data_IF_979848803948
#
_entry.id   IF_979848803948
#
_cell.length_a   1.000
_cell.length_b   1.000
_cell.length_c   1.000
_cell.angle_alpha   90.00
_cell.angle_beta   90.00
_cell.angle_gamma   90.00
#
_symmetry.space_group_name_H-M   'P 1'
#
loop_
_entity.id
_entity.type
_entity.pdbx_description
1 polymer ?
#
# COMPACT_ATOMS: atom_id res chain seq x y z
N UNK A 1 13.44 -36.79 4.64
CA UNK A 1 14.58 -35.34 4.90
C UNK A 1 13.66 -34.32 3.80
N UNK A 2 13.25 -33.31 4.91
CA UNK A 2 11.82 -31.81 4.34
C UNK A 2 12.97 -31.53 3.07
N UNK A 3 12.00 -31.16 2.36
CA UNK A 3 13.00 -30.40 1.47
C UNK A 3 12.78 -29.11 1.76
N UNK A 4 13.64 -28.74 2.09
CA UNK A 4 13.97 -27.25 2.41
C UNK A 4 13.57 -26.11 1.55
N UNK A 5 12.36 -25.75 0.97
CA UNK A 5 12.19 -24.38 0.36
C UNK A 5 13.10 -23.18 0.38
N UNK A 6 13.70 -23.17 -0.23
CA UNK A 6 15.20 -21.99 -0.53
C UNK A 6 14.10 -20.77 -0.84
N UNK A 7 13.83 -20.08 0.01
CA UNK A 7 13.74 -18.54 -0.16
C UNK A 7 14.72 -18.11 -1.17
N UNK A 8 14.27 -17.84 -2.65
CA UNK A 8 15.19 -16.89 -3.11
C UNK A 8 13.75 -15.99 -4.17
N UNK A 9 14.85 -14.55 -4.73
CA UNK A 9 14.45 -13.84 -5.39
C UNK A 9 12.31 -13.52 -5.69
N UNK A 10 12.03 -13.56 -4.24
CA UNK A 10 10.60 -13.04 -4.03
C UNK A 10 10.08 -11.47 -4.67
N UNK A 11 9.14 -12.00 -5.34
CA UNK A 11 8.85 -10.58 -6.28
C UNK A 11 8.25 -9.71 -5.28
N UNK A 12 8.57 -8.47 -4.95
CA UNK A 12 8.33 -7.58 -3.85
C UNK A 12 7.68 -5.98 -4.12
N UNK A 13 6.77 -5.66 -3.71
CA UNK A 13 6.39 -4.36 -4.31
C UNK A 13 6.11 -3.62 -2.26
N UNK A 14 6.74 -2.04 -2.91
CA UNK A 14 6.22 -1.06 -1.92
C UNK A 14 4.59 -0.75 -2.84
N UNK A 15 4.21 -0.31 -1.90
CA UNK A 15 2.79 0.39 -1.75
C UNK A 15 2.69 1.63 -0.85
N UNK A 16 2.99 2.66 -1.43
CA UNK A 16 2.96 3.73 -0.71
C UNK A 16 1.95 5.03 -0.49
N UNK A 17 2.12 6.06 -0.11
CA UNK A 17 1.05 7.04 -0.80
C UNK A 17 0.62 8.15 0.86
N UNK A 18 0.15 9.19 0.91
CA UNK A 18 0.11 9.81 1.87
C UNK A 18 -0.88 9.74 2.65
N UNK A 19 -1.40 10.27 3.67
CA UNK A 19 -2.30 9.59 4.72
C UNK A 19 -3.93 10.12 3.95
N UNK A 20 -4.50 8.91 4.54
CA UNK A 20 -6.18 8.66 4.29
C UNK A 20 -6.12 8.71 2.12
N UNK A 21 -4.90 8.29 1.86
CA UNK A 21 -5.53 7.79 0.13
C UNK A 21 -6.08 6.65 -0.25
N UNK A 22 -6.14 5.49 0.72
CA UNK A 22 -6.93 4.43 0.61
C UNK A 22 -5.56 3.29 0.77
N UNK A 23 -4.63 3.37 0.81
CA UNK A 23 -3.63 1.98 0.94
C UNK A 23 -3.96 1.08 1.68
N UNK A 24 -4.67 0.79 2.78
CA UNK A 24 -5.19 -0.77 3.05
C UNK A 24 -5.83 -1.09 2.38
N UNK A 25 -7.26 -0.34 2.04
CA UNK A 25 -8.22 -0.13 1.30
C UNK A 25 -7.80 -1.04 -0.24
N UNK A 26 -6.87 -0.50 -0.73
CA UNK A 26 -6.48 -1.19 -1.60
C UNK A 26 -5.28 -2.69 -2.07
N UNK A 27 -4.83 -1.89 -0.63
CA UNK A 27 -3.56 -3.92 -0.28
C UNK A 27 -5.03 -4.67 -0.28
N UNK A 28 -6.06 -4.63 0.53
CA UNK A 28 -7.09 -5.76 0.23
C UNK A 28 -7.92 -6.30 -0.55
N UNK A 29 -8.11 -5.16 -1.28
CA UNK A 29 -8.43 -5.57 -2.89
C UNK A 29 -7.66 -6.39 -3.33
N UNK A 30 -6.24 -5.96 -3.65
CA UNK A 30 -5.40 -6.81 -4.62
C UNK A 30 -5.20 -8.26 -3.66
N UNK A 31 -5.50 -8.56 -2.69
CA UNK A 31 -5.02 -9.78 -1.38
C UNK A 31 -6.16 -10.80 -1.91
N UNK A 32 -7.90 -9.92 -2.02
CA UNK A 32 -8.85 -10.61 -2.33
C UNK A 32 -8.88 -11.26 -4.02
N UNK A 33 -7.72 -10.34 -4.87
CA UNK A 33 -7.85 -10.81 -6.51
C UNK A 33 -6.82 -11.93 -6.65
N UNK A 34 -6.01 -12.19 -5.54
CA UNK A 34 -4.75 -12.97 -5.86
C UNK A 34 -4.58 -14.26 -5.83
N UNK A 35 -3.96 -14.77 -7.08
CA UNK A 35 -4.24 -16.00 -7.71
C UNK A 35 -4.10 -17.03 -6.21
N UNK A 36 -5.65 -18.08 -6.05
CA UNK A 36 -5.39 -18.60 -5.15
C UNK A 36 -4.20 -20.17 -4.96
N UNK A 37 -3.25 -19.82 -5.82
CA UNK A 37 -2.32 -21.20 -5.66
C UNK A 37 -0.80 -20.13 -4.74
N UNK A 38 -1.07 -18.82 -5.00
CA UNK A 38 0.01 -18.03 -4.49
C UNK A 38 -0.14 -17.84 -2.87
N UNK A 39 1.03 -18.25 -2.20
CA UNK A 39 1.08 -17.61 -1.11
C UNK A 39 1.52 -15.67 -1.29
N UNK A 40 1.12 -14.83 -0.32
CA UNK A 40 1.06 -14.04 -0.49
C UNK A 40 1.92 -13.12 1.25
N UNK A 41 2.84 -12.38 1.31
CA UNK A 41 2.79 -11.95 2.86
C UNK A 41 2.62 -10.49 2.14
N UNK A 42 2.23 -9.54 3.26
CA UNK A 42 2.17 -8.01 3.69
C UNK A 42 3.34 -8.19 5.16
N UNK A 43 3.68 -7.07 4.71
CA UNK A 43 4.24 -6.48 5.90
C UNK A 43 3.92 -4.93 5.88
N UNK A 44 3.30 -4.78 7.32
CA UNK A 44 2.55 -3.26 7.28
C UNK A 44 3.42 -2.50 8.43
N UNK A 45 3.47 -1.21 8.53
CA UNK A 45 4.43 -0.78 9.32
C UNK A 45 3.01 -0.22 10.73
N UNK A 46 1.80 -0.25 10.36
CA UNK A 46 0.81 -0.17 11.62
C UNK A 46 -0.24 -0.56 10.84
N UNK A 47 -1.15 -1.18 11.67
CA UNK A 47 -2.59 -1.88 11.24
C UNK A 47 -3.30 0.09 12.12
N UNK A 48 -3.73 0.68 10.84
CA UNK A 48 -4.01 2.40 10.71
C UNK A 48 -4.89 1.90 11.95
N UNK A 49 -5.68 3.09 12.93
CA UNK A 49 -6.52 3.53 13.77
C UNK A 49 -7.74 3.07 13.94
N UNK A 50 -8.03 3.15 12.03
CA UNK A 50 -9.96 2.26 11.90
C UNK A 50 -9.99 1.22 11.40
N UNK A 51 -10.45 0.16 12.52
CA UNK A 51 -11.49 -1.00 11.84
C UNK A 51 -11.23 -1.68 10.97
N UNK A 52 -9.74 -1.76 10.57
CA UNK A 52 -9.28 -3.18 10.07
C UNK A 52 -9.78 -4.46 11.44
N UNK A 53 -10.34 -4.57 11.68
CA UNK A 53 -10.68 -5.93 12.33
C UNK A 53 -9.92 -6.85 12.87
N UNK A 54 -9.01 -6.71 13.64
CA UNK A 54 -7.84 -7.39 14.24
C UNK A 54 -8.36 -8.62 13.83
N UNK A 55 -9.43 -9.21 14.35
CA UNK A 55 -9.60 -10.40 13.97
C UNK A 55 -9.42 -10.99 12.39
N UNK A 56 -9.60 -9.84 11.25
CA UNK A 56 -8.98 -10.57 10.38
C UNK A 56 -7.53 -10.77 9.87
N UNK A 57 -6.93 -10.25 10.92
CA UNK A 57 -5.45 -10.15 10.78
C UNK A 57 -4.82 -10.62 12.18
N UNK A 58 -5.49 -10.99 13.09
CA UNK A 58 -5.56 -12.01 13.83
C UNK A 58 -4.76 -12.88 13.89
N UNK A 59 -3.21 -13.11 13.70
CA UNK A 59 -2.19 -14.20 14.40
C UNK A 59 -3.34 -15.95 13.59
N UNK A 60 -3.81 -15.38 12.51
CA UNK A 60 -4.05 -16.88 11.84
C UNK A 60 -3.00 -17.67 11.35
N UNK A 61 -2.41 -18.48 12.05
CA UNK A 61 -1.43 -19.60 11.86
C UNK A 61 -1.83 -20.18 10.85
N UNK A 62 -2.67 -20.13 10.66
CA UNK A 62 -3.83 -21.17 9.55
C UNK A 62 -4.58 -20.50 8.42
N UNK A 63 -3.56 -19.71 7.73
CA UNK A 63 -4.05 -19.28 6.15
C UNK A 63 -4.91 -20.15 5.65
N UNK A 64 -5.94 -20.79 5.68
CA UNK A 64 -6.58 -21.16 4.52
C UNK A 64 -6.62 -20.18 3.16
N UNK A 65 -6.04 -19.47 3.09
CA UNK A 65 -6.47 -18.59 1.85
C UNK A 65 -5.00 -17.60 1.71
N UNK A 66 -3.52 -18.66 2.07
CA UNK A 66 -2.62 -18.45 1.75
C UNK A 66 -1.76 -16.98 1.79
N UNK A 67 -2.58 -16.11 2.56
CA UNK A 67 -2.06 -14.68 3.41
C UNK A 67 -1.53 -14.68 4.64
N UNK A 68 -0.38 -13.97 4.84
CA UNK A 68 0.39 -13.61 5.91
C UNK A 68 0.65 -12.29 6.30
N UNK A 69 0.04 -12.09 7.38
CA UNK A 69 0.46 -10.43 7.45
C UNK A 69 1.22 -10.35 8.93
N UNK A 70 2.29 -9.14 8.71
CA UNK A 70 3.00 -9.04 9.82
C UNK A 70 3.75 -7.42 9.71
N UNK A 71 3.23 -7.21 10.96
CA UNK A 71 2.92 -5.42 11.67
C UNK A 71 5.19 -5.86 12.61
N UNK A 72 5.47 -4.25 11.73
CA UNK A 72 6.58 -3.76 12.21
C UNK A 72 6.02 -3.45 13.89
N UNK A 73 7.07 -4.15 14.93
CA UNK A 73 6.90 -3.83 16.12
C UNK A 73 7.58 -2.40 16.50
N UNK A 74 6.86 -1.04 17.01
CA UNK A 74 7.27 0.38 17.66
C UNK A 74 7.06 0.93 16.63
N UNK A 75 6.09 1.20 15.40
CA UNK A 75 5.78 2.28 14.51
C UNK A 75 6.65 2.54 13.60
N UNK A 76 7.74 2.96 13.30
CA UNK A 76 8.22 3.31 12.07
C UNK A 76 9.00 2.30 11.52
N UNK A 77 9.08 2.58 10.40
CA UNK A 77 10.05 1.94 9.21
C UNK A 77 11.29 2.45 9.03
N UNK A 78 11.13 4.13 9.08
CA UNK A 78 12.12 4.72 8.78
C UNK A 78 12.59 5.38 9.41
N UNK A 79 12.61 4.26 10.92
CA UNK A 79 13.66 4.69 11.97
C UNK A 79 14.90 4.04 11.86
N UNK A 80 16.14 5.09 12.28
CA UNK A 80 17.80 5.26 11.67
C UNK A 80 18.59 3.77 11.73
N UNK A 81 17.67 2.97 12.37
CA UNK A 81 18.39 2.09 12.48
C UNK A 81 18.02 0.62 11.86
N UNK A 82 16.76 0.46 11.49
CA UNK A 82 16.22 -0.93 10.26
C UNK A 82 15.81 -1.67 10.93
N UNK A 83 16.64 -1.99 12.45
CA UNK A 83 16.58 -3.72 13.28
C UNK A 83 15.04 -3.67 13.83
N UNK A 84 13.95 -3.61 13.85
CA UNK A 84 12.61 -3.96 13.67
C UNK A 84 12.10 -4.26 12.60
N UNK A 85 12.34 -3.61 11.67
CA UNK A 85 11.39 -3.97 10.16
C UNK A 85 12.32 -4.80 9.24
N UNK A 86 13.65 -5.29 9.55
CA UNK A 86 14.52 -6.15 8.98
C UNK A 86 14.67 -7.52 9.89
N UNK A 87 13.79 -7.14 11.47
CA UNK A 87 13.44 -8.51 12.37
C UNK A 87 12.49 -8.98 11.69
N UNK A 88 11.30 -8.26 11.45
CA UNK A 88 9.48 -8.58 10.96
C UNK A 88 10.07 -9.23 9.57
N UNK A 89 10.75 -8.54 9.14
CA UNK A 89 11.25 -9.27 7.29
C UNK A 89 11.64 -10.08 7.46
N UNK A 90 12.48 -10.66 7.82
CA UNK A 90 13.29 -12.21 8.15
C UNK A 90 11.99 -13.49 8.98
N UNK A 91 11.60 -12.61 9.86
CA UNK A 91 10.37 -13.97 10.57
C UNK A 91 9.10 -13.96 9.56
N UNK A 92 9.08 -13.33 8.72
CA UNK A 92 7.46 -13.38 7.56
C UNK A 92 8.00 -14.12 6.75
N UNK A 93 9.14 -13.88 6.23
CA UNK A 93 9.80 -14.39 5.34
C UNK A 93 10.04 -15.81 5.52
N UNK A 94 10.27 -16.67 6.50
CA UNK A 94 11.14 -17.60 7.08
C UNK A 94 9.45 -18.60 7.53
N UNK A 95 8.22 -17.47 7.89
CA UNK A 95 7.18 -18.29 8.33
C UNK A 95 6.53 -18.62 7.36
N UNK A 96 5.99 -17.67 6.49
CA UNK A 96 5.17 -17.61 5.14
C UNK A 96 5.35 -18.58 3.41
N UNK A 97 6.88 -18.12 3.80
CA UNK A 97 7.80 -17.99 2.04
C UNK A 97 6.97 -18.24 0.94
N UNK A 98 6.87 -17.12 1.25
CA UNK A 98 5.87 -16.13 -0.01
C UNK A 98 6.17 -16.60 -1.32
N UNK A 99 5.23 -16.48 -2.09
CA UNK A 99 5.44 -15.93 -3.70
C UNK A 99 5.34 -14.34 -4.31
N UNK A 100 4.77 -13.68 -3.13
CA UNK A 100 4.92 -12.25 -3.64
C UNK A 100 4.47 -11.56 -1.78
N UNK A 101 5.86 -10.59 -2.42
CA UNK A 101 6.00 -9.76 -0.75
C UNK A 101 5.21 -8.83 -1.23
N UNK A 102 4.16 -7.49 -0.45
CA UNK A 102 3.61 -6.54 -0.08
C UNK A 102 4.06 -5.50 0.98
N UNK A 103 4.90 -4.32 0.95
CA UNK A 103 5.27 -4.02 1.87
C UNK A 103 4.26 -2.39 1.97
N UNK A 104 3.87 -2.29 3.33
CA UNK A 104 3.05 -0.90 3.53
C UNK A 104 3.97 0.44 4.32
N UNK A 105 4.25 0.86 3.99
CA UNK A 105 5.21 2.02 4.65
C UNK A 105 3.95 2.80 5.69
N UNK A 106 4.19 3.36 6.40
CA UNK A 106 2.98 4.78 6.82
C UNK A 106 2.57 6.34 5.75
N UNK A 107 1.67 6.31 5.90
CA UNK A 107 1.37 7.84 5.14
C UNK A 107 2.44 8.73 5.02
N UNK A 108 3.29 8.55 6.31
CA UNK A 108 4.22 9.72 6.40
C UNK A 108 5.58 9.55 6.44
N UNK A 109 5.84 8.00 6.13
CA UNK A 109 6.91 7.08 5.59
C UNK A 109 7.95 7.53 4.48
N UNK A 110 8.75 7.45 4.72
CA UNK A 110 9.83 7.80 3.63
C UNK A 110 10.32 6.64 2.87
N UNK A 111 9.40 6.21 1.94
CA UNK A 111 9.94 5.10 1.40
C UNK A 111 11.33 5.09 0.66
N UNK A 112 12.38 6.11 0.02
CA UNK A 112 13.28 5.99 0.17
C UNK A 112 14.16 5.23 0.86
N UNK A 113 13.63 5.18 2.01
CA UNK A 113 14.46 4.49 3.56
C UNK A 113 14.53 3.15 3.21
N UNK A 114 13.23 2.92 2.90
CA UNK A 114 12.76 1.22 2.94
C UNK A 114 13.56 0.82 1.33
N UNK A 115 13.52 1.69 0.32
CA UNK A 115 14.61 1.37 -0.54
C UNK A 115 15.51 1.01 -0.99
N UNK A 116 16.22 2.15 0.27
CA UNK A 116 17.59 1.54 0.38
C UNK A 116 18.17 -0.03 1.21
N UNK A 117 17.50 0.41 1.99
CA UNK A 117 17.58 -0.69 3.16
C UNK A 117 17.32 -2.54 2.07
N UNK A 118 16.25 -2.35 1.40
CA UNK A 118 15.87 -3.37 0.02
C UNK A 118 17.47 -3.56 -0.62
N UNK A 119 17.63 -2.50 -0.95
CA UNK A 119 18.79 -2.72 -1.91
C UNK A 119 19.89 -3.48 -1.27
N UNK A 120 20.10 -3.41 0.19
CA UNK A 120 21.19 -3.90 0.52
C UNK A 120 21.51 -5.73 -0.08
N UNK A 121 22.64 -6.29 -0.07
CA UNK A 121 23.03 -7.16 -0.97
C UNK A 121 22.34 -8.37 -0.39
N UNK A 122 22.00 -8.41 1.06
CA UNK A 122 21.33 -9.84 1.78
C UNK A 122 20.17 -9.83 1.21
N UNK A 123 19.33 -8.82 0.63
CA UNK A 123 18.25 -8.52 0.70
C UNK A 123 18.10 -8.99 -1.19
N UNK A 124 19.06 -8.73 -2.02
CA UNK A 124 18.94 -8.74 -3.48
C UNK A 124 19.42 -10.02 -3.64
N UNK A 125 19.53 -11.18 -2.73
CA UNK A 125 19.67 -12.75 -2.79
C UNK A 125 18.44 -13.16 -2.85
N UNK A 126 17.28 -12.66 -1.49
CA UNK A 126 16.37 -13.16 -1.16
C UNK A 126 15.22 -12.16 -1.80
N UNK A 127 15.30 -10.96 -1.94
CA UNK A 127 13.70 -10.02 -2.65
C UNK A 127 14.07 -9.98 -4.01
N UNK A 128 13.02 -9.78 -4.93
CA UNK A 128 13.16 -9.25 -6.45
C UNK A 128 12.11 -7.95 -6.11
N UNK A 129 13.10 -6.77 -5.84
CA UNK A 129 12.30 -5.38 -5.77
C UNK A 129 11.23 -4.84 -6.83
N UNK A 130 10.51 -5.35 -7.22
CA UNK A 130 9.40 -4.95 -8.26
C UNK A 130 9.51 -3.12 -8.09
N UNK A 131 7.63 -2.64 -9.03
CA UNK A 131 7.24 -1.61 -8.90
C UNK A 131 6.98 -1.09 -7.65
N UNK A 132 7.23 0.09 -7.29
CA UNK A 132 7.34 1.12 -6.59
C UNK A 132 5.57 1.41 -6.77
N UNK A 133 4.45 1.28 -6.07
CA UNK A 133 3.17 2.14 -6.38
C UNK A 133 2.50 3.32 -5.37
N UNK A 134 2.44 4.63 -5.80
CA UNK A 134 2.17 5.34 -5.14
C UNK A 134 0.69 6.05 -4.71
N UNK A 135 0.02 5.69 -4.38
CA UNK A 135 -1.73 5.81 -4.12
C UNK A 135 -1.69 7.72 -4.34
N UNK A 136 -2.66 8.14 -4.54
CA UNK A 136 -2.60 9.95 -4.66
C UNK A 136 -3.95 10.15 -4.87
N UNK A 137 -4.60 11.10 -3.81
CA UNK A 137 -5.74 11.90 -4.24
C UNK A 137 -5.68 12.85 -4.88
N UNK A 138 -6.11 13.24 -5.85
CA UNK A 138 -5.97 14.16 -7.05
C UNK A 138 -6.16 15.72 -6.53
N UNK A 139 -7.52 15.38 -6.20
CA UNK A 139 -8.22 16.61 -5.25
C UNK A 139 -7.23 17.36 -4.28
N UNK A 140 -6.59 16.84 -4.07
CA UNK A 140 -5.58 17.42 -2.64
C UNK A 140 -4.16 18.02 -3.39
N UNK A 141 -3.64 18.26 -4.32
CA UNK A 141 -2.79 18.93 -5.23
C UNK A 141 -3.32 20.38 -5.03
N UNK A 142 -4.37 21.12 -4.77
CA UNK A 142 -4.60 22.13 -4.49
C UNK A 142 -4.76 22.80 -3.05
N UNK A 143 -3.78 21.59 -2.23
CA UNK A 143 -3.49 22.12 -0.89
C UNK A 143 -2.08 22.48 -0.64
N UNK A 144 -1.36 23.11 -0.39
CA UNK A 144 -0.15 23.48 0.07
C UNK A 144 0.40 22.48 0.79
N UNK A 145 -0.52 21.99 2.15
CA UNK A 145 0.14 21.11 2.40
C UNK A 145 0.15 19.98 2.42
N UNK A 146 -0.12 19.24 0.85
CA UNK A 146 0.25 18.20 0.05
C UNK A 146 1.14 18.60 -0.44
N UNK A 147 1.29 19.61 -1.08
CA UNK A 147 2.26 19.90 -2.99
C UNK A 147 3.67 20.43 -2.33
N UNK A 148 3.95 20.95 -1.07
CA UNK A 148 4.52 21.66 -0.19
C UNK A 148 5.94 20.53 0.66
N UNK A 149 5.02 19.29 1.03
CA UNK A 149 5.22 18.72 1.60
C UNK A 149 6.46 17.50 1.14
N UNK A 150 7.61 17.09 1.68
CA UNK A 150 8.51 16.34 0.96
C UNK A 150 8.20 14.67 1.11
N UNK A 151 7.75 14.61 2.05
CA UNK A 151 7.18 13.28 2.20
C UNK A 151 6.29 12.67 0.93
N UNK A 152 5.24 13.54 0.73
CA UNK A 152 4.16 13.96 -0.42
C UNK A 152 4.93 13.63 -1.56
N UNK A 153 6.07 14.55 -1.79
CA UNK A 153 6.54 14.22 -2.62
C UNK A 153 8.03 13.22 -3.20
N UNK A 154 8.05 13.14 -2.36
CA UNK A 154 9.49 11.43 -2.27
C UNK A 154 8.42 10.57 -2.53
N UNK A 155 7.35 10.32 -1.85
CA UNK A 155 6.27 9.28 -2.25
C UNK A 155 5.76 9.36 -4.11
N UNK A 156 5.79 10.59 -4.50
CA UNK A 156 5.66 10.59 -5.99
C UNK A 156 6.53 9.82 -6.89
N UNK A 157 8.18 10.60 -6.37
CA UNK A 157 9.26 10.91 -7.05
C UNK A 157 9.82 9.27 -7.24
N UNK A 158 9.39 8.42 -6.29
CA UNK A 158 10.14 7.11 -6.45
C UNK A 158 9.50 6.18 -7.16
N UNK A 159 7.82 6.71 -7.20
CA UNK A 159 6.64 5.81 -7.77
C UNK A 159 7.39 5.73 -9.54
N UNK A 160 7.18 4.28 -9.21
CA UNK A 160 6.87 3.89 -10.86
C UNK A 160 5.30 3.33 -11.70
N UNK A 161 4.71 3.40 -10.86
CA UNK A 161 3.51 3.71 -11.07
C UNK A 161 2.84 4.25 -10.01
N UNK A 162 2.17 5.60 -10.37
CA UNK A 162 1.24 6.89 -9.61
C UNK A 162 -0.04 6.07 -9.98
N UNK A 163 -1.41 6.37 -8.80
CA UNK A 163 -2.30 5.73 -8.85
C UNK A 163 -3.47 6.57 -8.52
N UNK A 164 -3.86 7.28 -8.96
CA UNK A 164 -5.07 8.32 -8.76
C UNK A 164 -6.14 7.78 -8.25
N UNK A 165 -6.24 7.56 -7.14
CA UNK A 165 -7.39 7.00 -6.18
C UNK A 165 -8.70 7.46 -6.01
N UNK A 166 -9.80 7.29 -5.64
CA UNK A 166 -10.87 8.11 -5.37
C UNK A 166 -11.14 8.94 -6.72
N UNK A 167 -11.11 8.08 -7.61
CA UNK A 167 -11.80 8.85 -8.55
C UNK A 167 -13.56 9.35 -9.16
N UNK A 168 -13.76 8.45 -8.66
CA UNK A 168 -15.36 8.97 -8.05
C UNK A 168 -15.86 10.18 -7.36
N UNK A 169 -14.73 10.82 -6.81
CA UNK A 169 -14.77 11.79 -6.07
C UNK A 169 -14.20 13.06 -6.83
N UNK A 170 -13.36 13.12 -7.74
CA UNK A 170 -12.83 14.20 -8.59
C UNK A 170 -14.06 14.80 -9.30
N UNK A 171 -13.39 16.22 -9.53
CA UNK A 171 -13.96 16.84 -10.32
C UNK A 171 -13.27 16.48 -12.05
N UNK A 172 -14.03 17.32 -12.88
CA UNK A 172 -13.36 17.28 -14.66
C UNK A 172 -11.62 18.03 -14.06
N UNK A 173 -11.45 18.89 -13.60
CA UNK A 173 -9.82 19.23 -13.71
C UNK A 173 -9.19 18.53 -12.54
N UNK A 174 -9.30 17.76 -11.96
CA UNK A 174 -8.27 17.32 -10.63
C UNK A 174 -7.07 15.88 -11.48
N UNK A 175 -8.05 15.39 -12.30
CA UNK A 175 -6.94 14.46 -12.61
C UNK A 175 -6.03 15.06 -13.72
N UNK A 176 -6.18 16.02 -14.71
CA UNK A 176 -5.34 16.67 -15.32
C UNK A 176 -4.68 17.55 -14.30
N UNK A 177 -4.95 18.33 -13.66
CA UNK A 177 -3.74 19.06 -12.43
C UNK A 177 -2.50 17.84 -12.23
N UNK A 178 -3.11 16.49 -11.83
CA UNK A 178 -2.04 15.37 -11.31
C UNK A 178 -1.17 15.48 -12.27
N UNK A 179 -1.50 15.20 -14.14
CA UNK A 179 -1.01 14.94 -14.90
C UNK A 179 0.13 16.16 -14.73
N UNK A 180 -0.22 17.47 -15.01
CA UNK A 180 0.47 18.56 -14.91
C UNK A 180 1.59 18.91 -13.73
N UNK A 181 1.17 17.86 -12.45
CA UNK A 181 1.73 18.10 -11.71
C UNK A 181 3.08 17.33 -11.40
N UNK A 182 2.69 15.70 -11.91
CA UNK A 182 3.76 14.65 -12.21
C UNK A 182 4.45 15.02 -12.89
N UNK A 183 4.20 16.07 -14.17
CA UNK A 183 5.07 16.42 -15.85
C UNK A 183 6.12 17.60 -14.95
N UNK A 184 5.81 18.55 -14.15
CA UNK A 184 6.34 19.64 -13.69
C UNK A 184 7.24 19.28 -13.22
N UNK A 185 7.08 18.48 -12.02
CA UNK A 185 7.98 18.25 -10.75
C UNK A 185 9.34 16.98 -10.81
N UNK A 186 8.50 16.04 -11.54
CA UNK A 186 9.21 14.74 -11.55
C UNK A 186 9.64 14.20 -12.98
N UNK A 187 10.61 13.56 -13.09
CA UNK A 187 11.06 12.59 -14.61
C UNK A 187 9.84 12.14 -15.14
N UNK A 188 8.63 11.95 -16.17
CA UNK A 188 7.36 10.83 -16.63
C UNK A 188 7.84 9.81 -17.46
N UNK A 189 9.20 10.35 -18.05
CA UNK A 189 9.44 9.20 -19.09
C UNK A 189 9.38 7.28 -18.32
N UNK A 190 9.16 7.46 -17.05
CA UNK A 190 9.59 6.25 -16.38
C UNK A 190 8.14 6.17 -15.14
N UNK A 191 7.56 6.99 -15.75
CA UNK A 191 6.30 6.57 -14.32
C UNK A 191 5.00 5.82 -15.48
N UNK A 192 4.03 5.52 -14.84
CA UNK A 192 2.69 4.87 -15.63
C UNK A 192 1.69 5.41 -14.97
N UNK A 193 0.83 6.17 -15.04
CA UNK A 193 -0.24 6.90 -13.96
C UNK A 193 -1.49 6.51 -14.64
N UNK A 194 -2.33 5.52 -13.61
CA UNK A 194 -3.78 5.36 -13.55
C UNK A 194 -4.52 6.13 -12.70
N UNK A 195 -6.03 5.69 -13.23
CA UNK A 195 -6.90 6.62 -12.52
C UNK A 195 -8.07 5.22 -11.90
N UNK A 196 -8.07 5.18 -10.48
CA UNK A 196 -8.91 4.55 -9.85
C UNK A 196 -9.83 4.95 -8.92
N UNK A 197 -10.76 4.27 -8.84
CA UNK A 197 -11.71 3.98 -7.67
C UNK A 197 -12.01 3.15 -6.55
N UNK A 198 -12.36 3.87 -5.31
CA UNK A 198 -12.29 2.54 -4.14
C UNK A 198 -10.76 1.18 -4.20
N UNK A 199 -9.56 2.19 -4.32
CA UNK A 199 -8.39 1.38 -4.16
C UNK A 199 -8.36 0.00 -5.69
N UNK A 200 -9.12 -0.51 -6.53
CA UNK A 200 -8.95 -1.23 -7.53
C UNK A 200 -8.04 -1.19 -8.08
N UNK A 201 -7.01 -1.49 -7.50
CA UNK A 201 -5.83 -2.33 -8.28
C UNK A 201 -5.61 -3.48 -9.55
N UNK A 202 -5.33 -2.87 -10.89
CA UNK A 202 -4.77 -4.19 -11.20
C UNK A 202 -3.48 -5.11 -10.66
N UNK A 203 -3.75 -6.12 -10.91
CA UNK A 203 -2.48 -7.59 -10.08
C UNK A 203 -0.83 -7.01 -11.16
N UNK A 204 -1.37 -6.83 -12.58
CA UNK A 204 -0.76 -6.54 -13.33
C UNK A 204 0.04 -5.46 -13.39
N UNK A 205 0.16 -4.81 -12.70
CA UNK A 205 0.88 -3.06 -12.22
C UNK A 205 1.87 -3.73 -10.88
N UNK A 206 1.83 -4.62 -10.43
CA UNK A 206 2.87 -5.35 -9.76
C UNK A 206 3.70 -5.82 -10.49
N UNK A 207 3.74 -6.02 -11.71
CA UNK A 207 4.75 -6.94 -12.27
C UNK A 207 5.68 -5.58 -13.46
N UNK A 208 4.93 -4.08 -13.81
CA UNK A 208 5.52 -3.09 -13.95
C UNK A 208 6.80 -2.81 -14.15
N UNK A 209 7.75 -2.54 -14.84
CA UNK A 209 8.82 -2.25 -14.69
C UNK A 209 9.34 -0.64 -15.21
N UNK A 210 9.76 0.18 -14.97
CA UNK A 210 11.08 1.20 -15.80
C UNK A 210 10.57 0.99 -17.25
N UNK A 211 10.73 -0.19 -17.80
CA UNK A 211 11.09 -0.76 -19.46
C UNK A 211 9.68 -0.71 -19.96
N UNK A 212 8.70 -0.72 -19.15
CA UNK A 212 7.75 -1.15 -19.91
C UNK A 212 6.94 -0.43 -20.41
N UNK A 213 7.74 0.55 -21.49
CA UNK A 213 7.33 1.91 -22.37
C UNK A 213 5.59 1.47 -22.76
N UNK A 214 5.62 0.42 -22.90
CA UNK A 214 3.62 -0.19 -24.37
C UNK A 214 2.95 -0.64 -23.61
N UNK A 215 2.34 -0.26 -22.11
CA UNK A 215 1.16 -0.26 -21.21
C UNK A 215 0.58 1.05 -21.17
N UNK A 216 0.80 1.90 -22.13
CA UNK A 216 0.32 3.53 -21.52
C UNK A 216 -1.20 3.08 -22.61
N UNK A 217 -2.34 2.87 -22.19
CA UNK A 217 -3.40 3.49 -22.10
C UNK A 217 -4.26 3.75 -20.94
N UNK A 218 -4.88 4.74 -21.08
CA UNK A 218 -5.54 5.02 -19.87
C UNK A 218 -6.84 4.19 -20.14
N UNK A 219 -6.82 2.93 -19.47
CA UNK A 219 -8.24 1.83 -19.18
C UNK A 219 -9.01 2.47 -17.91
N UNK A 220 -10.07 3.33 -18.36
CA UNK A 220 -10.90 3.19 -17.81
C UNK A 220 -11.36 1.83 -17.01
N UNK A 221 -10.93 1.21 -16.16
CA UNK A 221 -11.61 0.01 -15.43
C UNK A 221 -12.78 0.60 -15.29
N UNK A 222 -13.38 0.64 -15.89
CA UNK A 222 -15.50 0.77 -14.78
C UNK A 222 -15.24 -0.77 -14.57
N UNK A 223 -15.05 -0.95 -13.15
CA UNK A 223 -15.28 -2.23 -12.39
C UNK A 223 -16.57 -1.99 -12.37
N UNK A 224 -16.91 -3.30 -12.76
CA UNK A 224 -18.65 -3.59 -12.86
C UNK A 224 -18.57 -4.05 -11.19
N UNK A 225 -20.05 -3.21 -10.59
CA UNK A 225 -20.47 -3.13 -9.53
C UNK A 225 -20.60 -4.36 -8.75
N UNK A 226 -19.32 -4.34 -7.86
CA UNK A 226 -19.81 -5.51 -6.66
C UNK A 226 -20.16 -5.28 -5.51
N UNK A 227 -21.60 -5.55 -5.36
CA UNK A 227 -22.48 -4.99 -4.40
C UNK A 227 -21.22 -5.38 -2.50
N UNK A 228 -21.31 -4.07 -2.20
CA UNK A 228 -20.51 -3.58 -0.80
C UNK A 228 -21.39 -4.61 0.08
N UNK A 229 -21.11 -5.76 0.19
CA UNK A 229 -21.29 -6.47 1.77
C UNK A 229 -20.36 -6.29 3.10
N UNK A 230 -20.80 -5.62 3.34
CA UNK A 230 -20.08 -5.24 4.57
C UNK A 230 -20.45 -6.67 5.47
N UNK A 231 -19.66 -6.81 5.93
CA UNK A 231 -19.57 -8.09 6.66
C UNK A 231 -20.90 -7.47 7.98
N UNK A 232 -21.70 -8.62 8.73
CA UNK A 232 -22.52 -8.46 9.50
C UNK A 232 -22.68 -8.22 10.95
N UNK A 233 -21.14 -7.87 11.60
CA UNK A 233 -21.12 -8.06 12.98
C UNK A 233 -20.06 -7.48 13.65
N UNK A 234 -20.31 -5.80 13.16
CA UNK A 234 -19.50 -5.03 14.13
C UNK A 234 -20.55 -3.93 14.52
N UNK A 235 -20.41 -4.93 16.16
CA UNK A 235 -21.59 -3.86 17.40
C UNK A 235 -20.79 -2.86 17.72
N UNK A 236 -21.24 -1.68 17.76
CA UNK A 236 -20.35 -0.81 18.46
C UNK A 236 -20.76 -1.08 19.62
N UNK A 237 -19.85 -0.39 20.74
CA UNK A 237 -20.30 -0.85 22.71
C UNK A 237 -21.75 0.35 22.67
N UNK A 238 -22.18 -0.18 24.15
CA UNK A 238 -23.76 0.56 24.06
C UNK A 238 -23.46 1.80 23.96
N UNK A 239 -22.64 2.79 24.03
CA UNK A 239 -22.07 4.04 24.12
C UNK A 239 -22.16 5.13 23.01
N UNK A 240 -22.44 4.26 22.18
CA UNK A 240 -22.89 5.07 20.30
C UNK A 240 -21.62 5.02 19.37
N UNK A 241 -21.02 4.91 19.81
CA UNK A 241 -19.61 4.70 18.66
C UNK A 241 -18.26 4.54 19.54
N UNK A 242 -17.34 4.68 18.33
CA UNK A 242 -15.34 4.08 18.51
C UNK A 242 -15.14 5.24 17.52
N UNK A 243 -14.39 6.18 18.69
CA UNK A 243 -13.30 7.01 17.43
C UNK A 243 -12.36 7.10 17.91
N UNK A 244 -11.25 7.12 16.72
CA UNK A 244 -10.07 6.70 16.97
C UNK A 244 -9.29 8.32 16.04
N UNK A 245 -8.38 8.69 16.94
CA UNK A 245 -7.33 9.67 16.19
C UNK A 245 -6.06 9.53 16.10
N UNK A 246 -5.63 10.19 14.97
CA UNK A 246 -4.14 9.94 14.26
C UNK A 246 -3.95 11.72 14.15
N UNK A 247 -2.78 12.10 14.25
CA UNK A 247 -2.31 13.33 14.32
C UNK A 247 -0.77 13.44 13.64
N UNK A 248 -0.61 14.07 12.80
CA UNK A 248 1.36 14.10 12.72
C UNK A 248 1.43 15.29 11.14
N UNK A 249 2.64 15.81 11.24
CA UNK A 249 3.47 17.40 10.39
C UNK A 249 2.04 17.97 9.94
N UNK A 250 0.72 17.98 10.93
CA UNK A 250 0.05 19.38 10.21
C UNK A 250 -0.97 18.49 10.49
N UNK A 251 -1.12 17.13 9.94
CA UNK A 251 -2.54 16.64 9.54
C UNK A 251 -3.19 15.83 10.61
N UNK A 252 -4.77 15.55 10.89
CA UNK A 252 -5.27 14.88 11.34
C UNK A 252 -6.28 14.15 10.94
N UNK A 253 -6.24 12.90 11.10
CA UNK A 253 -7.86 11.57 10.66
C UNK A 253 -8.31 11.26 12.40
N UNK A 254 -9.27 11.47 12.10
CA UNK A 254 -10.42 11.02 12.95
C UNK A 254 -11.09 9.89 11.86
N UNK A 255 -11.79 9.14 12.54
CA UNK A 255 -12.66 7.60 12.19
C UNK A 255 -13.59 7.59 13.33
N UNK A 256 -14.91 6.97 12.66
CA UNK A 256 -15.87 7.36 13.71
C UNK A 256 -16.12 5.73 13.42
N UNK A 257 -17.63 4.49 14.25
CA UNK A 257 -17.83 3.46 13.72
C UNK A 257 -19.44 3.55 14.74
N UNK A 258 -20.34 3.90 14.29
CA UNK A 258 -21.48 3.98 14.93
C UNK A 258 -22.45 2.77 14.62
N UNK A 259 -23.32 2.44 16.05
CA UNK A 259 -23.97 1.74 15.79
C UNK A 259 -24.93 1.73 14.95
N UNK A 260 -25.92 1.04 14.21
CA UNK A 260 -27.02 0.91 13.03
C UNK A 260 -28.00 0.80 13.67
#
# INVERSE_FOLDING_TARGET
MANKETISRVPTNIITGFLGVGKTTAIRKLLTNKPREERWAVLVNEFGEVGIDSNLFKENTDSQDGITISQVPGGCMCCTNGLPIQMALSLLLAKSKPHRLLIEPTGLGHPKEVLTMLSRDYYREVLDVRATLSLVDARKLQDTRYTDNDTFNQQLEVAEVIIANKSDLYEPDDFPALLDYVEKKFSTDTKLIYRVQHGALDIDWLAASASDKNLVSPKENTSKEVPSTLPPNLEAPLDGFISAENSGEGFFSKGWIFNA
#
